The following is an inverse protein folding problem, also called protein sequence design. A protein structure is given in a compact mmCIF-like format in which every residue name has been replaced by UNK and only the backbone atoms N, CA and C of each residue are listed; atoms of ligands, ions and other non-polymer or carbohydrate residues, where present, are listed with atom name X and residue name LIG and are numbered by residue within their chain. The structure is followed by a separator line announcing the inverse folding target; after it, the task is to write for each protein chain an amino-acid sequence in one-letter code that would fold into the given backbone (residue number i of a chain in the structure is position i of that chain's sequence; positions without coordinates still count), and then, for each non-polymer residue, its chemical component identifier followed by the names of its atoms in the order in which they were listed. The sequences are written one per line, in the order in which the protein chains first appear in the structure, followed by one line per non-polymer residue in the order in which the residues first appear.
data_IF_118405107460
#
_entry.id   IF_118405107460
#
_cell.length_a   1.000
_cell.length_b   1.000
_cell.length_c   1.000
_cell.angle_alpha   90.00
_cell.angle_beta   90.00
_cell.angle_gamma   90.00
#
_symmetry.space_group_name_H-M   'P 1'
#
loop_
_entity.id
_entity.type
_entity.pdbx_description
1 polymer ?
#
# COMPACT_ATOMS: atom_id res chain seq x y z
N UNK A 1 62.72 -49.73 12.73
CA UNK A 1 62.41 -48.56 13.55
C UNK A 1 62.38 -47.22 11.88
N UNK A 2 61.85 -46.81 11.63
CA UNK A 2 60.50 -45.67 12.05
C UNK A 2 59.41 -45.74 11.23
N UNK A 3 58.40 -45.77 11.25
CA UNK A 3 56.74 -45.53 11.36
C UNK A 3 56.37 -44.48 10.02
N UNK A 4 55.30 -45.12 9.39
CA UNK A 4 54.59 -44.56 8.58
C UNK A 4 54.02 -43.14 9.02
N UNK A 5 54.55 -42.11 7.92
CA UNK A 5 54.13 -40.76 8.23
C UNK A 5 52.31 -40.88 6.80
N UNK A 6 51.70 -41.88 7.60
CA UNK A 6 50.29 -41.40 6.56
C UNK A 6 50.45 -39.96 7.95
N UNK A 7 50.50 -38.83 7.41
CA UNK A 7 49.72 -37.97 7.83
C UNK A 7 48.24 -37.55 7.88
N UNK A 8 47.65 -38.70 8.58
CA UNK A 8 46.05 -38.11 9.01
C UNK A 8 46.21 -36.88 8.35
N UNK A 9 45.09 -36.44 7.50
CA UNK A 9 44.56 -34.83 7.04
C UNK A 9 43.62 -34.98 8.34
N UNK A 10 43.74 -33.48 9.34
CA UNK A 10 42.97 -33.63 10.03
C UNK A 10 41.77 -33.42 9.16
N UNK A 11 40.41 -34.23 9.33
CA UNK A 11 39.10 -33.49 8.74
C UNK A 11 38.46 -32.25 10.23
N UNK A 12 38.69 -30.97 9.29
CA UNK A 12 37.94 -30.00 10.08
C UNK A 12 36.35 -30.39 10.60
N UNK A 13 36.30 -30.16 11.83
CA UNK A 13 35.39 -30.05 12.25
C UNK A 13 34.47 -29.13 11.72
N UNK A 14 33.01 -29.93 11.43
CA UNK A 14 32.03 -28.79 10.69
C UNK A 14 32.17 -28.83 9.33
N UNK A 15 32.23 -29.95 8.78
CA UNK A 15 31.56 -30.49 7.56
C UNK A 15 29.52 -30.80 7.55
N UNK A 16 29.17 -29.75 6.86
CA UNK A 16 27.68 -30.18 7.02
C UNK A 16 27.53 -31.41 5.75
N UNK A 17 26.77 -32.58 6.37
CA UNK A 17 25.97 -33.56 5.48
C UNK A 17 25.30 -32.49 4.60
N UNK A 18 25.88 -33.27 2.97
CA UNK A 18 24.98 -32.89 1.78
C UNK A 18 23.92 -33.28 1.81
N UNK A 19 23.19 -34.21 2.65
CA UNK A 19 21.65 -34.17 2.68
C UNK A 19 21.10 -33.37 3.53
N UNK A 20 21.59 -33.01 4.71
CA UNK A 20 21.03 -31.55 5.33
C UNK A 20 21.55 -30.61 4.43
N UNK A 21 21.86 -30.31 3.50
CA UNK A 21 21.96 -29.15 2.62
C UNK A 21 21.08 -29.01 2.07
N UNK A 22 20.63 -30.75 1.20
CA UNK A 22 19.35 -30.99 0.09
C UNK A 22 18.84 -30.48 0.90
N UNK A 23 17.85 -31.37 1.65
CA UNK A 23 16.38 -30.93 2.57
C UNK A 23 16.36 -29.55 3.31
N UNK A 24 17.51 -28.91 3.33
CA UNK A 24 17.56 -27.41 3.68
C UNK A 24 16.62 -26.64 1.96
N UNK A 25 17.73 -26.73 0.98
CA UNK A 25 17.28 -26.64 -0.17
C UNK A 25 15.68 -26.95 -0.85
N UNK A 26 15.41 -28.18 -0.44
CA UNK A 26 14.16 -28.68 -0.86
C UNK A 26 12.94 -28.12 0.16
N UNK A 27 13.33 -27.93 1.26
CA UNK A 27 12.53 -27.06 2.43
C UNK A 27 12.47 -25.34 1.99
N UNK A 28 13.44 -24.36 1.39
CA UNK A 28 13.12 -23.45 0.59
C UNK A 28 12.60 -23.44 -0.28
N UNK A 29 12.82 -24.21 -1.55
CA UNK A 29 11.71 -24.26 -2.53
C UNK A 29 10.31 -24.58 -2.21
N UNK A 30 9.98 -25.72 -1.18
CA UNK A 30 9.02 -25.81 -0.84
C UNK A 30 7.83 -24.56 -0.32
N UNK A 31 8.49 -24.12 0.70
CA UNK A 31 7.99 -22.50 1.36
C UNK A 31 8.00 -21.93 -0.02
N UNK A 32 8.55 -21.22 -1.00
CA UNK A 32 8.59 -20.59 -1.95
C UNK A 32 6.65 -21.24 -2.70
N UNK A 33 7.08 -22.45 -2.94
CA UNK A 33 5.95 -23.06 -3.84
C UNK A 33 5.07 -22.68 -2.98
N UNK A 34 4.68 -22.82 -1.81
CA UNK A 34 3.31 -22.49 -0.68
C UNK A 34 3.16 -20.69 -0.83
N UNK A 35 4.19 -19.79 -0.62
CA UNK A 35 3.66 -18.72 -1.05
C UNK A 35 3.53 -18.51 -2.36
N UNK A 36 4.18 -18.51 -3.25
CA UNK A 36 3.51 -18.60 -4.61
C UNK A 36 2.30 -19.61 -4.73
N UNK A 37 1.46 -20.25 -4.35
CA UNK A 37 0.51 -20.67 -4.53
C UNK A 37 -0.67 -19.56 -3.51
N UNK A 38 -0.51 -19.16 -2.54
CA UNK A 38 -0.94 -18.14 -1.72
C UNK A 38 -0.93 -17.17 -2.48
N UNK A 39 0.01 -16.84 -3.42
CA UNK A 39 0.05 -15.14 -3.30
C UNK A 39 -1.20 -15.30 -4.66
N UNK A 40 -1.57 -16.20 -5.15
CA UNK A 40 -2.53 -16.27 -6.28
C UNK A 40 -3.56 -16.22 -5.97
N UNK A 41 -4.18 -16.71 -4.94
CA UNK A 41 -5.63 -16.29 -4.29
C UNK A 41 -5.99 -15.12 -4.16
N UNK A 42 -6.19 -14.39 -5.19
CA UNK A 42 -6.91 -13.01 -5.36
C UNK A 42 -8.06 -13.22 -5.48
N UNK A 43 -9.04 -12.21 -4.98
CA UNK A 43 -10.19 -12.14 -5.26
C UNK A 43 -10.45 -11.89 -6.90
N UNK A 44 -11.78 -12.01 -7.65
CA UNK A 44 -11.83 -12.11 -8.95
C UNK A 44 -11.78 -10.03 -8.56
N UNK A 45 -11.05 -9.92 -9.93
CA UNK A 45 -11.14 -8.84 -10.83
C UNK A 45 -12.43 -8.66 -11.18
N UNK A 46 -13.36 -7.34 -11.27
CA UNK A 46 -14.53 -7.20 -11.99
C UNK A 46 -14.00 -5.86 -12.12
N UNK A 47 -14.77 -5.81 -13.47
CA UNK A 47 -15.02 -4.54 -14.66
C UNK A 47 -16.29 -3.81 -14.25
N UNK A 48 -16.64 -2.96 -14.79
CA UNK A 48 -17.72 -1.80 -15.22
C UNK A 48 -18.77 -2.73 -15.68
N UNK A 49 -18.64 -3.47 -16.72
CA UNK A 49 -19.79 -3.98 -17.36
C UNK A 49 -19.90 -5.29 -16.40
N UNK A 50 -19.57 -5.58 -15.20
CA UNK A 50 -19.91 -6.76 -14.54
C UNK A 50 -20.75 -5.85 -13.09
N UNK A 51 -20.58 -4.66 -13.41
CA UNK A 51 -21.32 -3.53 -12.32
C UNK A 51 -23.01 -4.19 -11.95
N UNK A 52 -23.62 -4.04 -13.64
CA UNK A 52 -24.86 -4.39 -13.60
C UNK A 52 -25.24 -5.49 -12.73
N UNK A 53 -24.58 -6.76 -12.59
CA UNK A 53 -24.81 -7.97 -11.94
C UNK A 53 -24.44 -8.14 -10.48
N UNK A 54 -23.26 -7.35 -9.98
CA UNK A 54 -22.73 -7.02 -8.70
C UNK A 54 -22.90 -5.63 -8.23
N UNK A 55 -23.89 -5.06 -8.38
CA UNK A 55 -24.32 -3.52 -7.91
C UNK A 55 -23.57 -3.65 -6.68
N UNK A 56 -23.29 -4.42 -5.43
CA UNK A 56 -22.30 -3.93 -4.33
C UNK A 56 -21.40 -4.56 -3.98
N UNK A 57 -20.83 -5.24 -4.85
CA UNK A 57 -18.84 -5.69 -4.87
C UNK A 57 -18.41 -4.58 -5.37
N UNK A 58 -16.87 -4.28 -4.99
CA UNK A 58 -16.01 -3.66 -5.30
C UNK A 58 -15.74 -3.52 -6.95
N UNK A 59 -15.55 -3.22 -7.56
CA UNK A 59 -15.34 -2.55 -9.04
C UNK A 59 -13.33 -2.03 -9.25
N UNK A 60 -12.97 -3.40 -9.66
CA UNK A 60 -11.31 -3.42 -9.92
C UNK A 60 -11.14 -2.33 -10.69
N UNK A 61 -11.92 -2.56 -11.77
CA UNK A 61 -11.68 -1.14 -12.79
C UNK A 61 -11.86 -0.28 -12.60
N UNK A 62 -13.05 0.35 -12.00
CA UNK A 62 -13.24 1.65 -12.04
C UNK A 62 -12.18 2.47 -10.73
N UNK A 63 -11.25 1.41 -9.48
CA UNK A 63 -10.35 1.80 -8.56
C UNK A 63 -8.86 1.72 -9.59
N UNK A 64 -8.80 1.07 -10.82
CA UNK A 64 -7.95 1.61 -11.29
C UNK A 64 -7.58 3.02 -11.89
N UNK A 65 -8.65 2.60 -12.49
CA UNK A 65 -9.01 4.23 -13.20
C UNK A 65 -8.77 5.47 -12.62
N UNK A 66 -9.14 5.40 -11.20
CA UNK A 66 -8.77 6.26 -10.14
C UNK A 66 -7.37 6.20 -9.85
N UNK A 67 -6.45 5.60 -9.70
CA UNK A 67 -5.05 5.08 -9.74
C UNK A 67 -4.53 5.79 -10.73
N UNK A 68 -4.99 5.41 -12.36
CA UNK A 68 -4.24 6.19 -13.77
C UNK A 68 -4.11 7.40 -13.10
N UNK A 69 -5.38 7.87 -12.65
CA UNK A 69 -5.93 9.00 -13.01
C UNK A 69 -4.97 10.25 -11.85
N UNK A 70 -4.84 9.88 -10.84
CA UNK A 70 -3.86 10.49 -9.64
C UNK A 70 -2.72 10.32 -10.41
N UNK A 71 -1.93 9.40 -11.09
CA UNK A 71 -0.92 9.12 -11.05
C UNK A 71 -0.30 9.84 -12.39
N UNK A 72 -1.03 10.03 -13.01
CA UNK A 72 -0.75 10.60 -14.19
C UNK A 72 -0.88 12.17 -14.27
N UNK A 73 -1.34 12.74 -13.29
CA UNK A 73 -0.71 13.72 -12.36
C UNK A 73 0.60 13.81 -12.91
N UNK A 74 1.73 13.62 -12.49
CA UNK A 74 2.99 13.49 -11.87
C UNK A 74 3.54 13.37 -10.62
N UNK A 75 4.63 14.34 -10.75
CA UNK A 75 5.14 13.96 -9.10
C UNK A 75 4.23 15.26 -8.21
N UNK A 76 3.97 14.02 -7.03
CA UNK A 76 2.84 15.03 -6.05
C UNK A 76 4.05 15.63 -4.82
N UNK A 77 5.09 15.88 -4.87
CA UNK A 77 6.04 16.06 -3.97
C UNK A 77 5.14 17.27 -3.21
N UNK A 78 5.20 17.79 -2.16
CA UNK A 78 4.62 18.21 -1.03
C UNK A 78 5.70 20.05 -1.52
N UNK A 79 4.45 20.95 -1.99
CA UNK A 79 4.66 21.92 -2.07
C UNK A 79 4.76 22.35 -3.89
N UNK A 80 4.85 20.98 -4.77
CA UNK A 80 4.14 21.36 -5.84
C UNK A 80 2.76 21.50 -6.80
N UNK A 81 2.61 22.08 -7.67
CA UNK A 81 1.21 22.33 -7.64
C UNK A 81 0.51 21.34 -8.54
N UNK A 82 0.72 20.24 -8.97
CA UNK A 82 0.46 18.61 -8.54
C UNK A 82 -0.33 18.14 -7.47
N UNK A 83 0.42 18.25 -6.58
CA UNK A 83 -0.05 17.75 -5.34
C UNK A 83 -0.72 19.30 -4.45
N UNK A 84 -0.39 20.53 -4.65
CA UNK A 84 -1.44 21.38 -3.88
C UNK A 84 -2.34 21.60 -4.60
N UNK A 85 -2.86 21.45 -6.16
CA UNK A 85 -3.53 21.97 -6.77
C UNK A 85 -4.12 20.65 -7.03
N UNK A 86 -3.88 20.17 -8.25
CA UNK A 86 -4.45 19.01 -8.99
C UNK A 86 -5.06 17.75 -8.03
N UNK A 87 -4.24 17.25 -7.55
CA UNK A 87 -4.34 16.08 -7.19
C UNK A 87 -5.51 16.38 -6.06
N UNK A 88 -5.54 17.64 -4.87
CA UNK A 88 -6.44 17.91 -4.24
C UNK A 88 -7.71 18.34 -4.62
N UNK A 89 -7.69 18.75 -5.89
CA UNK A 89 -8.82 18.86 -6.97
C UNK A 89 -9.72 17.86 -7.80
N UNK A 90 -8.50 16.70 -7.85
CA UNK A 90 -9.40 15.55 -8.37
C UNK A 90 -9.84 14.89 -6.73
N UNK A 91 -9.30 14.96 -6.13
CA UNK A 91 -10.13 14.23 -5.01
C UNK A 91 -11.08 14.40 -4.14
N UNK A 92 -11.34 15.90 -4.49
CA UNK A 92 -12.27 16.61 -3.79
C UNK A 92 -13.34 16.39 -5.00
N UNK A 93 -13.09 16.40 -6.34
CA UNK A 93 -14.15 16.19 -7.14
C UNK A 93 -14.70 14.91 -6.99
N UNK A 94 -13.97 13.78 -7.00
CA UNK A 94 -14.09 12.45 -6.88
C UNK A 94 -15.67 12.25 -5.53
N UNK A 95 -14.74 12.96 -4.24
CA UNK A 95 -15.48 13.10 -2.92
C UNK A 95 -16.69 13.42 -2.88
N UNK A 96 -16.84 14.69 -3.65
CA UNK A 96 -18.52 15.52 -3.99
C UNK A 96 -19.33 14.49 -5.02
N UNK A 97 -18.83 13.86 -5.72
CA UNK A 97 -19.67 12.80 -7.20
C UNK A 97 -20.07 11.54 -6.18
N UNK A 98 -19.29 11.15 -5.58
CA UNK A 98 -19.67 9.61 -4.35
C UNK A 98 -20.69 10.49 -3.82
N UNK A 99 -20.67 11.54 -2.67
CA UNK A 99 -21.76 12.16 -2.01
C UNK A 99 -22.89 12.68 -2.26
N UNK A 100 -22.90 12.84 -3.89
CA UNK A 100 -24.12 13.22 -4.60
C UNK A 100 -24.86 11.43 -4.84
N UNK A 101 -24.12 10.54 -5.08
CA UNK A 101 -24.97 9.67 -5.20
C UNK A 101 -24.89 8.69 -3.80
N UNK A 102 -24.73 9.29 -3.07
CA UNK A 102 -25.24 8.39 -1.36
C UNK A 102 -26.52 8.10 -0.99
N UNK A 103 -26.77 7.03 -0.84
CA UNK A 103 -28.03 6.68 -0.27
C UNK A 103 -28.63 7.30 0.77
N UNK A 104 -29.81 7.68 1.25
CA UNK A 104 -30.28 8.50 2.36
C UNK A 104 -30.33 8.09 3.57
N UNK A 105 -29.70 7.09 3.63
CA UNK A 105 -29.82 6.79 4.91
C UNK A 105 -27.90 6.94 5.76
N UNK A 106 -27.40 7.22 4.40
CA UNK A 106 -25.64 7.45 4.96
C UNK A 106 -25.61 8.87 4.73
N UNK A 107 -24.83 9.40 5.71
CA UNK A 107 -23.99 10.77 5.42
C UNK A 107 -22.92 10.74 4.97
N UNK A 108 -22.28 11.50 4.12
CA UNK A 108 -20.85 11.18 4.11
C UNK A 108 -19.91 12.84 4.42
N UNK A 109 -19.84 13.58 5.18
CA UNK A 109 -18.92 14.69 5.97
C UNK A 109 -17.26 14.48 4.57
N UNK A 110 -17.19 15.79 4.38
CA UNK A 110 -15.93 16.01 3.78
C UNK A 110 -15.02 17.61 4.26
N UNK A 111 -14.37 17.20 4.98
CA UNK A 111 -13.34 18.55 5.64
C UNK A 111 -12.28 18.76 4.29
N UNK A 112 -11.75 20.15 4.43
CA UNK A 112 -10.33 20.17 3.58
C UNK A 112 -9.48 20.72 4.28
N UNK A 113 -8.60 20.27 5.26
CA UNK A 113 -8.12 20.91 6.10
C UNK A 113 -6.48 21.41 5.69
N UNK A 114 -6.31 22.95 5.93
CA UNK A 114 -5.20 23.63 5.67
C UNK A 114 -4.29 23.40 7.40
N UNK A 115 -3.43 22.70 7.22
CA UNK A 115 -2.06 22.83 8.39
C UNK A 115 -0.86 22.90 8.46
N UNK A 116 -0.15 23.96 9.61
CA UNK A 116 1.30 23.82 9.71
C UNK A 116 0.99 23.42 10.99
N UNK A 117 2.96 23.08 11.16
CA UNK A 117 3.53 22.14 12.27
C UNK A 117 4.86 22.28 12.12
N UNK A 118 5.59 22.02 13.01
CA UNK A 118 6.64 21.70 13.57
C UNK A 118 7.37 20.62 13.98
N UNK A 119 8.61 19.96 14.07
CA UNK A 119 9.10 18.85 14.69
C UNK A 119 10.38 18.93 14.72
N UNK A 120 11.04 18.49 15.29
CA UNK A 120 12.36 18.05 15.68
C UNK A 120 12.69 16.80 15.84
N UNK A 121 13.55 16.90 14.39
CA UNK A 121 14.14 15.55 14.29
C UNK A 121 15.61 15.52 13.60
N UNK A 122 16.75 15.51 14.16
CA UNK A 122 17.86 15.82 13.98
C UNK A 122 18.20 17.32 13.93
N UNK A 123 17.18 18.30 13.30
CA UNK A 123 16.78 19.44 12.65
C UNK A 123 15.65 19.89 13.34
N UNK A 124 15.30 21.38 13.13
CA UNK A 124 14.25 21.46 12.86
C UNK A 124 13.44 21.67 11.48
N UNK A 125 12.44 20.76 11.47
CA UNK A 125 11.35 20.37 10.53
C UNK A 125 10.50 21.10 10.30
N UNK A 126 9.91 22.07 9.90
CA UNK A 126 8.42 23.09 9.56
C UNK A 126 7.68 22.90 8.36
N UNK A 127 6.70 22.48 8.28
CA UNK A 127 5.91 22.94 6.57
C UNK A 127 5.14 23.52 7.55
N UNK A 128 4.13 23.87 6.32
CA UNK A 128 3.03 25.02 6.15
C UNK A 128 2.39 24.85 5.22
N UNK A 129 0.69 25.43 5.09
CA UNK A 129 -0.74 24.93 4.37
C UNK A 129 -0.64 23.75 3.74
N UNK A 130 0.08 23.13 5.00
CA UNK A 130 -0.36 21.32 4.22
C UNK A 130 -1.52 21.03 3.77
N UNK A 131 -2.37 20.35 2.99
CA UNK A 131 -3.76 19.48 3.02
C UNK A 131 -4.09 18.88 3.41
N UNK A 132 -4.91 18.54 4.30
CA UNK A 132 -5.57 16.53 4.48
C UNK A 132 -6.93 16.87 4.10
N UNK A 133 -7.14 15.66 3.17
CA UNK A 133 -8.92 15.68 3.11
C UNK A 133 -9.28 14.37 3.48
N UNK A 134 -10.24 14.90 4.86
CA UNK A 134 -10.77 13.84 5.68
C UNK A 134 -12.21 13.88 5.29
N UNK A 135 -12.75 12.21 5.15
CA UNK A 135 -13.79 12.12 4.71
C UNK A 135 -14.26 11.31 5.79
N UNK A 136 -15.51 11.08 6.44
CA UNK A 136 -16.68 10.76 7.50
C UNK A 136 -17.73 9.64 6.94
N UNK A 137 -17.53 8.31 6.20
CA UNK A 137 -19.16 8.18 6.47
C UNK A 137 -19.84 7.20 7.49
N UNK A 138 -20.85 7.48 7.68
CA UNK A 138 -22.01 7.21 8.90
C UNK A 138 -23.10 7.00 8.55
N UNK A 139 -24.05 6.41 9.24
CA UNK A 139 -25.29 6.45 9.25
C UNK A 139 -26.12 7.16 10.19
N UNK A 140 -27.25 7.67 9.62
CA UNK A 140 -27.68 8.42 10.76
C UNK A 140 -27.95 8.04 12.20
N UNK A 141 -28.06 7.15 12.60
CA UNK A 141 -27.91 6.40 14.13
C UNK A 141 -26.56 5.97 14.17
N UNK A 142 -25.31 6.62 14.19
CA UNK A 142 -24.11 5.83 13.99
C UNK A 142 -23.95 5.31 15.57
N UNK A 143 -22.91 4.26 15.47
CA UNK A 143 -22.72 3.77 16.75
C UNK A 143 -21.17 4.66 17.41
N UNK A 144 -20.79 3.88 18.57
CA UNK A 144 -19.43 4.76 18.84
C UNK A 144 -18.13 4.24 18.71
N UNK A 145 -18.75 3.22 17.93
CA UNK A 145 -16.96 2.57 16.88
C UNK A 145 -16.75 3.29 15.43
N UNK A 146 -15.39 3.21 15.48
CA UNK A 146 -15.05 3.50 13.41
C UNK A 146 -14.14 3.09 13.57
N UNK A 147 -13.95 2.76 12.45
CA UNK A 147 -12.64 2.26 11.20
C UNK A 147 -11.85 3.76 10.51
N UNK A 148 -10.60 3.72 11.19
CA UNK A 148 -10.02 4.78 10.12
C UNK A 148 -8.81 4.09 9.33
N UNK A 149 -9.38 4.35 7.83
CA UNK A 149 -8.11 3.63 6.71
C UNK A 149 -7.55 5.31 6.20
N UNK A 150 -6.23 5.57 6.23
CA UNK A 150 -5.35 6.98 5.70
C UNK A 150 -4.97 6.22 4.89
N UNK A 151 -4.26 7.31 4.07
CA UNK A 151 -3.04 6.81 3.10
C UNK A 151 -2.54 8.54 2.72
N UNK A 152 -1.29 8.50 2.33
CA UNK A 152 -0.37 10.08 1.60
C UNK A 152 -0.64 9.70 -0.04
N UNK A 153 -1.34 11.20 -0.45
CA UNK A 153 -1.33 10.83 -1.65
C UNK A 153 -0.01 11.87 -2.38
N UNK A 154 0.76 12.66 -1.42
CA UNK A 154 1.94 13.00 -1.69
C UNK A 154 3.13 11.90 -1.82
N UNK A 155 3.60 12.52 -3.02
CA UNK A 155 4.94 11.51 -3.41
C UNK A 155 6.02 12.20 -2.81
N UNK A 156 7.21 10.75 -2.47
CA UNK A 156 8.35 11.04 -1.89
C UNK A 156 9.10 11.75 -3.15
N UNK A 157 10.30 12.36 -2.82
CA UNK A 157 11.10 13.30 -3.47
C UNK A 157 11.61 12.29 -4.35
N UNK A 158 12.05 11.99 -5.28
CA UNK A 158 12.96 10.65 -6.53
C UNK A 158 12.13 9.72 -6.56
N UNK A 159 10.71 9.58 -5.97
CA UNK A 159 10.51 8.66 -6.62
C UNK A 159 9.20 8.69 -8.00
N UNK A 160 9.34 7.13 -8.48
CA UNK A 160 8.85 7.64 -9.93
C UNK A 160 7.19 8.72 -10.11
N UNK A 161 6.36 8.56 -8.85
CA UNK A 161 5.29 9.90 -8.86
C UNK A 161 4.34 9.33 -9.67
N UNK A 162 4.38 7.53 -10.56
CA UNK A 162 3.54 7.52 -11.17
C UNK A 162 3.34 5.95 -10.97
#
# INVERSE_FOLDING_TARGET
MECNKFKKMKNGAHSVSPIIGLIFIISIFGLYGVVYLIDGILPKSLTIADEKDYPLHFITERAQQHLKALTSIGPRVVGYAENEIQAVAYLTEAINSIRQLAHASHTIDFDLQLVSGSFIYSTISAYSNVQNIVVKLHAKNSTNNSLLVNAHFDSAPTSPGR
#
